data_IF_077998877532
#
_entry.id   IF_077998877532
#
_cell.length_a   1.000
_cell.length_b   1.000
_cell.length_c   1.000
_cell.angle_alpha   90.00
_cell.angle_beta   90.00
_cell.angle_gamma   90.00
#
_symmetry.space_group_name_H-M   'P 1'
#
loop_
_entity.id
_entity.type
_entity.pdbx_description
1 polymer ?
#
# COMPACT_ATOMS: atom_id res chain seq x y z
N UNK A 1 4.76 20.56 8.40
CA UNK A 1 4.43 20.78 7.81
C UNK A 1 5.64 20.84 6.09
N UNK A 2 5.67 22.05 6.45
CA UNK A 2 6.70 21.64 5.53
C UNK A 2 8.12 21.09 5.29
N UNK A 3 8.79 20.67 6.34
CA UNK A 3 10.12 19.37 6.08
C UNK A 3 8.94 18.25 5.38
N UNK A 4 8.08 17.66 6.02
CA UNK A 4 7.32 16.79 5.72
C UNK A 4 7.37 16.50 4.31
N UNK A 5 6.64 17.53 3.77
CA UNK A 5 6.69 18.15 2.14
C UNK A 5 7.47 18.14 0.78
N UNK A 6 8.49 18.85 1.95
CA UNK A 6 9.61 18.56 1.03
C UNK A 6 10.31 17.43 1.04
N UNK A 7 10.09 16.43 2.15
CA UNK A 7 10.57 15.07 1.99
C UNK A 7 9.88 14.35 1.06
N UNK A 8 8.33 14.36 0.44
CA UNK A 8 7.83 13.82 -0.58
C UNK A 8 8.41 14.49 -1.69
N UNK A 9 8.19 15.89 -2.03
CA UNK A 9 8.57 16.32 -3.00
C UNK A 9 10.15 15.53 -3.84
N UNK A 10 11.08 15.81 -2.25
CA UNK A 10 12.18 15.22 -3.27
C UNK A 10 11.92 13.74 -3.67
N UNK A 11 11.36 12.80 -2.48
CA UNK A 11 11.06 11.47 -3.38
C UNK A 11 10.40 11.52 -4.46
N UNK A 12 9.57 12.56 -4.72
CA UNK A 12 8.60 12.29 -6.72
C UNK A 12 9.85 12.94 -7.35
N UNK A 13 10.72 13.91 -7.60
CA UNK A 13 11.76 14.30 -8.06
C UNK A 13 12.66 13.27 -8.50
N UNK A 14 13.27 12.53 -7.43
CA UNK A 14 14.00 11.07 -7.37
C UNK A 14 13.67 10.78 -8.68
N UNK A 15 12.48 10.19 -8.17
CA UNK A 15 11.78 9.20 -9.76
C UNK A 15 11.26 9.91 -10.85
N UNK A 16 11.09 11.52 -10.97
CA UNK A 16 11.53 11.69 -12.50
C UNK A 16 12.52 12.55 -13.17
N UNK A 17 13.36 12.40 -11.96
CA UNK A 17 14.93 12.40 -12.50
C UNK A 17 15.93 11.44 -13.26
N UNK A 18 14.83 10.05 -12.85
CA UNK A 18 15.39 8.92 -13.41
C UNK A 18 14.47 8.16 -13.86
N UNK A 19 14.01 8.63 -15.11
CA UNK A 19 12.56 7.94 -15.97
C UNK A 19 12.57 6.65 -16.33
N UNK A 20 13.67 6.81 -16.44
CA UNK A 20 14.18 5.10 -17.04
C UNK A 20 14.38 3.92 -16.55
N UNK A 21 15.20 3.84 -15.55
CA UNK A 21 14.76 2.84 -14.39
C UNK A 21 13.21 3.01 -13.24
N UNK A 22 12.74 4.03 -13.23
CA UNK A 22 11.56 4.17 -12.37
C UNK A 22 10.20 3.35 -13.32
N UNK A 23 10.73 3.80 -14.55
CA UNK A 23 9.54 3.35 -15.38
C UNK A 23 10.12 2.17 -15.65
N UNK A 24 11.35 1.35 -15.87
CA UNK A 24 11.48 -0.17 -15.74
C UNK A 24 11.31 -1.20 -15.26
N UNK A 25 11.52 -0.06 -13.71
CA UNK A 25 10.62 -0.99 -12.20
C UNK A 25 9.28 -1.21 -12.45
N UNK A 26 8.83 -0.44 -12.49
CA UNK A 26 6.94 0.05 -12.92
C UNK A 26 6.45 -1.15 -13.56
N UNK A 27 7.11 -1.02 -14.93
CA UNK A 27 6.51 -2.16 -15.88
C UNK A 27 7.26 -3.82 -15.75
N UNK A 28 8.14 -3.54 -14.75
CA UNK A 28 8.58 -5.39 -14.27
C UNK A 28 7.77 -5.60 -13.21
N UNK A 29 7.26 -4.44 -12.10
CA UNK A 29 6.47 -4.48 -11.24
C UNK A 29 4.92 -5.59 -11.62
N UNK A 30 4.19 -4.77 -12.79
CA UNK A 30 3.34 -4.84 -13.39
C UNK A 30 2.92 -6.19 -13.88
N UNK A 31 4.34 -6.31 -14.95
CA UNK A 31 4.53 -7.75 -15.94
C UNK A 31 4.28 -8.70 -14.93
N UNK A 32 4.90 -9.04 -14.04
CA UNK A 32 4.93 -10.01 -12.74
C UNK A 32 3.70 -9.94 -12.40
N UNK A 33 3.00 -8.90 -11.66
CA UNK A 33 1.95 -8.77 -11.02
C UNK A 33 0.80 -9.54 -11.81
N UNK A 34 0.65 -8.88 -13.02
CA UNK A 34 -0.68 -9.58 -14.16
C UNK A 34 0.04 -10.96 -14.54
N UNK A 35 1.20 -11.26 -14.32
CA UNK A 35 0.87 -13.29 -14.22
C UNK A 35 0.91 -13.89 -13.30
N UNK A 36 1.05 -13.52 -12.25
CA UNK A 36 0.67 -13.76 -10.83
C UNK A 36 -0.89 -13.78 -11.02
N UNK A 37 -1.83 -12.83 -11.35
CA UNK A 37 -3.20 -12.39 -11.10
C UNK A 37 -3.69 -14.15 -12.58
N UNK A 38 -2.80 -13.88 -13.33
CA UNK A 38 -3.03 -14.78 -14.46
C UNK A 38 -3.10 -16.75 -13.75
N UNK A 39 -2.25 -16.49 -13.06
CA UNK A 39 -1.78 -17.61 -12.79
C UNK A 39 -3.26 -18.51 -11.48
N UNK A 40 -3.38 -17.23 -10.78
CA UNK A 40 -4.78 -17.56 -9.38
C UNK A 40 -5.86 -17.36 -10.51
N UNK A 41 -5.98 -17.13 -11.79
CA UNK A 41 -7.57 -17.06 -12.07
C UNK A 41 -7.94 -18.73 -13.06
N UNK A 42 -6.80 -19.41 -13.03
CA UNK A 42 -6.47 -20.80 -13.77
C UNK A 42 -7.24 -21.78 -12.63
N UNK A 43 -8.45 -22.31 -13.55
CA UNK A 43 -9.39 -23.22 -12.70
C UNK A 43 -8.54 -24.65 -12.03
N UNK A 44 -7.41 -24.40 -12.15
CA UNK A 44 -6.58 -25.95 -11.71
C UNK A 44 -6.23 -25.68 -10.64
N UNK A 45 -6.06 -24.13 -9.66
CA UNK A 45 -5.71 -24.35 -8.25
C UNK A 45 -6.80 -24.04 -7.29
N UNK A 46 -7.91 -25.58 -7.02
CA UNK A 46 -8.35 -25.65 -6.25
C UNK A 46 -8.23 -26.07 -5.26
N UNK A 47 -6.35 -26.26 -4.86
CA UNK A 47 -5.82 -26.93 -3.74
C UNK A 47 -5.09 -25.21 -3.08
N UNK A 48 -5.47 -25.23 -1.63
CA UNK A 48 -5.21 -24.22 -0.50
C UNK A 48 -3.36 -23.76 -0.60
N UNK A 49 -3.07 -24.87 -0.58
CA UNK A 49 -1.17 -24.56 -0.57
C UNK A 49 -0.70 -23.99 -1.77
N UNK A 50 -1.43 -23.50 -2.49
CA UNK A 50 -1.17 -22.37 -4.25
C UNK A 50 -1.74 -21.39 -3.78
N UNK A 51 -2.44 -20.80 -3.22
CA UNK A 51 -3.00 -19.88 -2.72
C UNK A 51 -1.80 -18.69 -2.20
N UNK A 52 -1.00 -19.05 -2.09
CA UNK A 52 0.35 -18.54 -0.22
C UNK A 52 1.22 -18.08 -1.85
N UNK A 53 1.27 -18.61 -2.77
CA UNK A 53 2.55 -18.59 -3.63
C UNK A 53 2.39 -17.44 -4.59
N UNK A 54 1.41 -16.51 -5.20
CA UNK A 54 1.18 -15.23 -5.60
C UNK A 54 1.65 -14.48 -4.40
N UNK A 55 0.99 -14.33 -3.31
CA UNK A 55 1.05 -13.49 -2.30
C UNK A 55 2.90 -13.41 -2.07
N UNK A 56 3.53 -14.86 -1.63
CA UNK A 56 5.20 -14.61 -1.81
C UNK A 56 5.86 -14.18 -2.64
N UNK A 57 5.56 -14.54 -3.84
CA UNK A 57 5.74 -14.02 -5.32
C UNK A 57 5.69 -11.97 -5.48
N UNK A 58 4.75 -11.60 -4.59
CA UNK A 58 4.43 -10.35 -4.47
C UNK A 58 5.01 -9.61 -3.58
N UNK A 59 5.58 -10.26 -2.61
CA UNK A 59 6.73 -9.54 -1.26
C UNK A 59 8.03 -9.86 -1.89
N UNK A 60 8.21 -10.71 -2.85
CA UNK A 60 9.64 -11.17 -3.27
C UNK A 60 9.85 -9.82 -4.69
N UNK A 61 8.41 -9.35 -4.82
CA UNK A 61 8.76 -8.71 -6.16
C UNK A 61 8.58 -6.99 -5.88
N UNK A 62 7.74 -6.81 -4.50
CA UNK A 62 8.00 -5.84 -3.93
C UNK A 62 9.48 -5.16 -3.18
N UNK A 63 10.13 -6.05 -2.86
CA UNK A 63 11.41 -6.48 -2.41
C UNK A 63 12.62 -6.08 -3.19
N UNK A 64 12.14 -6.61 -4.26
CA UNK A 64 13.24 -6.69 -5.78
C UNK A 64 13.47 -5.03 -6.15
N UNK A 65 11.90 -4.77 -6.31
CA UNK A 65 11.77 -3.43 -6.87
C UNK A 65 12.19 -1.78 -5.82
N UNK A 66 11.90 -2.44 -4.87
CA UNK A 66 12.67 -1.02 -3.98
C UNK A 66 14.31 -1.36 -3.64
N UNK A 67 14.57 -2.73 -3.57
CA UNK A 67 16.10 -2.90 -3.23
C UNK A 67 16.71 -2.29 -4.36
N UNK A 68 16.36 -2.92 -5.77
CA UNK A 68 16.59 -2.00 -6.79
C UNK A 68 16.74 -0.18 -6.74
N UNK A 69 15.52 0.11 -6.66
CA UNK A 69 15.67 1.43 -6.49
C UNK A 69 16.38 2.11 -5.46
N UNK A 70 16.47 1.08 -4.00
CA UNK A 70 17.81 2.09 -3.15
C UNK A 70 18.76 1.65 -3.69
N UNK A 71 19.25 0.68 -4.33
CA UNK A 71 20.54 0.85 -4.67
C UNK A 71 21.28 2.16 -6.66
N UNK A 72 20.27 1.60 -7.13
CA UNK A 72 20.55 2.45 -8.57
C UNK A 72 20.47 4.44 -7.76
N UNK A 73 19.94 4.72 -6.77
CA UNK A 73 19.86 6.04 -6.21
C UNK A 73 21.29 6.34 -5.39
N UNK A 74 21.15 5.23 -4.05
CA UNK A 74 22.42 5.18 -3.19
C UNK A 74 23.74 5.27 -3.40
N UNK A 75 24.06 3.71 -4.53
CA UNK A 75 25.50 3.04 -4.87
C UNK A 75 24.91 3.07 -6.53
N UNK A 76 24.72 3.97 -7.54
CA UNK A 76 24.60 4.10 -8.62
C UNK A 76 25.96 3.56 -9.66
N UNK A 77 27.32 3.59 -9.14
CA UNK A 77 28.29 2.70 -9.61
C UNK A 77 28.46 1.10 -9.13
N UNK A 78 27.99 1.04 -8.29
CA UNK A 78 28.09 -0.32 -7.60
C UNK A 78 27.62 -1.41 -8.40
N UNK A 79 27.97 -2.93 -7.72
CA UNK A 79 27.75 -3.75 -8.60
C UNK A 79 25.90 -4.23 -8.72
N UNK A 80 25.86 -5.23 -9.34
CA UNK A 80 24.10 -5.42 -9.48
C UNK A 80 24.07 -6.23 -7.85
N UNK A 81 22.56 -6.23 -7.57
CA UNK A 81 21.79 -6.58 -6.41
C UNK A 81 22.41 -8.43 -6.75
N UNK A 82 22.99 -8.69 -5.28
CA UNK A 82 22.64 -10.02 -5.46
C UNK A 82 21.54 -10.48 -5.23
N UNK A 83 20.70 -11.99 -5.74
CA UNK A 83 19.33 -12.63 -5.58
C UNK A 83 19.15 -12.49 -4.28
N UNK A 84 20.19 -13.14 -3.07
CA UNK A 84 20.56 -13.21 -2.02
C UNK A 84 20.23 -12.31 -1.14
N UNK A 85 20.80 -11.04 -1.43
CA UNK A 85 20.40 -9.73 -1.00
C UNK A 85 19.35 -9.66 -1.20
N UNK A 86 18.86 -9.53 -2.31
CA UNK A 86 17.17 -9.34 -2.71
C UNK A 86 16.14 -9.93 -1.68
N UNK A 87 16.45 -10.88 -1.66
CA UNK A 87 15.54 -12.37 -0.94
C UNK A 87 15.79 -11.45 0.80
N UNK A 88 16.72 -11.73 1.04
CA UNK A 88 17.23 -10.94 2.55
C UNK A 88 16.31 -9.44 2.62
N UNK A 89 15.96 -8.57 1.81
CA UNK A 89 15.49 -7.45 1.62
C UNK A 89 14.16 -7.88 2.04
N UNK A 90 13.61 -8.61 0.95
CA UNK A 90 12.34 -8.97 0.98
C UNK A 90 11.83 -9.57 2.15
N UNK A 91 12.77 -10.54 2.90
CA UNK A 91 12.28 -11.24 4.31
C UNK A 91 12.53 -9.73 4.90
N UNK A 92 13.57 -9.11 5.49
CA UNK A 92 13.19 -7.99 6.28
C UNK A 92 11.95 -7.07 6.03
N UNK A 93 11.74 -6.44 4.68
CA UNK A 93 10.91 -5.47 4.53
C UNK A 93 9.09 -6.67 5.43
N UNK A 94 9.10 -7.84 5.00
CA UNK A 94 8.07 -8.46 5.45
C UNK A 94 8.14 -8.55 6.76
N UNK A 95 8.86 -9.00 7.71
CA UNK A 95 9.51 -9.08 9.27
C UNK A 95 9.06 -7.83 10.06
N UNK A 96 9.14 -7.01 9.10
CA UNK A 96 8.86 -5.01 9.26
C UNK A 96 7.25 -5.02 9.20
N UNK A 97 6.88 -5.10 8.37
CA UNK A 97 5.64 -5.16 8.09
C UNK A 97 4.78 -5.93 9.13
N UNK A 98 5.19 -7.01 9.65
CA UNK A 98 4.63 -7.70 10.59
C UNK A 98 4.68 -7.23 11.90
N UNK A 99 5.84 -6.83 12.26
CA UNK A 99 6.12 -6.15 13.70
C UNK A 99 5.59 -5.11 13.76
N UNK A 100 4.90 -4.17 12.54
CA UNK A 100 4.39 -2.66 12.71
C UNK A 100 2.77 -3.76 12.95
N UNK A 101 2.13 -4.62 12.21
CA UNK A 101 0.99 -4.69 12.04
C UNK A 101 0.34 -5.54 13.97
N UNK A 102 1.58 -5.69 14.41
CA UNK A 102 1.31 -6.51 15.29
C UNK A 102 1.39 -5.19 16.37
N UNK A 103 2.19 -3.92 16.04
CA UNK A 103 2.29 -2.96 17.27
C UNK A 103 0.76 -2.07 17.00
N UNK A 104 -0.06 -2.41 15.74
CA UNK A 104 -0.98 -1.85 15.72
C UNK A 104 -2.43 -2.49 15.81
N UNK A 105 -2.07 -3.91 16.35
CA UNK A 105 -3.22 -4.82 16.54
C UNK A 105 -4.28 -3.62 17.54
N UNK A 106 -4.17 -2.71 18.45
CA UNK A 106 -5.03 -2.18 19.04
C UNK A 106 -5.71 -1.45 18.31
N UNK A 107 -5.04 -1.07 17.36
CA UNK A 107 -6.04 0.38 16.09
C UNK A 107 -6.72 -0.78 15.42
N UNK A 108 -6.55 -2.04 14.90
CA UNK A 108 -7.54 -3.17 14.33
C UNK A 108 -8.90 -3.27 15.39
N UNK A 109 -8.37 -3.39 16.55
CA UNK A 109 -9.72 -3.73 17.55
C UNK A 109 -10.54 -2.75 17.59
N UNK A 110 -9.93 -1.42 17.87
CA UNK A 110 -10.60 0.16 17.82
C UNK A 110 -11.50 -0.27 16.41
N UNK A 111 -11.01 0.03 15.43
CA UNK A 111 -11.69 -0.13 13.69
C UNK A 111 -12.72 -1.02 13.95
N UNK A 112 -12.14 -2.51 14.29
CA UNK A 112 -13.16 -3.80 14.20
C UNK A 112 -14.37 -2.92 15.29
N UNK A 113 -14.22 -2.98 16.29
CA UNK A 113 -15.17 -2.08 16.90
C UNK A 113 -15.77 -1.15 16.79
N UNK A 114 -15.16 -0.22 15.88
CA UNK A 114 -16.42 0.64 15.28
C UNK A 114 -17.21 0.33 14.40
N UNK A 115 -16.45 -0.53 13.73
CA UNK A 115 -17.53 -1.37 12.24
C UNK A 115 -18.31 -2.44 13.08
N UNK A 116 -18.21 -2.39 13.59
CA UNK A 116 -19.44 -3.69 14.93
C UNK A 116 -20.27 -2.85 15.49
N UNK A 117 -19.92 -1.29 15.97
CA UNK A 117 -20.53 0.25 16.53
C UNK A 117 -21.71 0.89 15.12
N UNK A 118 -20.51 0.66 14.09
CA UNK A 118 -21.77 1.52 12.97
C UNK A 118 -22.82 0.23 12.73
N UNK A 119 -22.01 -1.09 12.44
CA UNK A 119 -23.28 -2.37 12.32
C UNK A 119 -24.82 -2.59 13.04
N UNK A 120 -23.98 -2.24 14.75
CA UNK A 120 -25.37 -2.79 15.34
C UNK A 120 -25.62 -1.19 16.40
N UNK A 121 -25.25 -0.03 16.58
CA UNK A 121 -25.66 1.17 16.58
C UNK A 121 -26.61 1.76 15.85
N UNK A 122 -26.89 0.87 14.60
CA UNK A 122 -27.94 0.96 13.57
C UNK A 122 -28.74 0.38 14.02
N UNK A 123 -28.95 -0.70 14.89
CA UNK A 123 -29.94 -1.40 15.35
C UNK A 123 -30.81 -1.00 16.60
N UNK A 124 -30.01 0.02 17.32
CA UNK A 124 -30.64 0.40 18.76
C UNK A 124 -31.53 1.90 17.77
N UNK A 125 -30.86 2.52 16.84
CA UNK A 125 -31.37 3.76 15.98
C UNK A 125 -33.01 3.77 15.82
N UNK A 126 -33.04 2.34 15.60
CA UNK A 126 -34.95 1.76 14.53
C UNK A 126 -36.44 2.41 15.66
N UNK A 127 -35.79 3.38 16.94
CA UNK A 127 -36.89 3.58 17.77
C UNK A 127 -36.58 5.27 17.51
N UNK A 128 -35.65 5.85 16.55
CA UNK A 128 -35.64 6.92 16.47
C UNK A 128 -35.62 7.63 15.28
N UNK A 129 -35.33 9.46 15.59
CA UNK A 129 -35.96 9.93 13.73
C UNK A 129 -35.73 9.38 12.76
N UNK A 130 -36.85 9.98 11.80
CA UNK A 130 -36.62 9.40 10.06
C UNK A 130 -35.16 9.22 9.08
N UNK A 131 -34.07 9.93 9.91
CA UNK A 131 -32.77 9.28 9.18
C UNK A 131 -32.41 8.13 9.41
N UNK A 132 -33.25 7.14 10.52
CA UNK A 132 -32.35 5.85 10.33
C UNK A 132 -33.11 5.05 9.33
N UNK A 133 -34.41 5.21 8.76
CA UNK A 133 -34.59 4.50 7.04
C UNK A 133 -33.75 4.34 6.12
N UNK A 134 -32.65 5.58 6.05
CA UNK A 134 -31.62 5.36 5.14
C UNK A 134 -30.56 4.54 5.61
N UNK A 135 -30.16 4.10 6.56
CA UNK A 135 -29.87 3.67 7.34
C UNK A 135 -29.96 2.30 7.29
N UNK A 136 -31.30 1.66 8.25
CA UNK A 136 -31.74 0.64 8.61
C UNK A 136 -32.40 -0.60 6.98
N UNK A 137 -32.31 -0.61 6.00
CA UNK A 137 -33.25 -1.12 4.86
C UNK A 137 -32.38 -2.19 3.78
N UNK A 138 -30.74 -2.07 4.03
CA UNK A 138 -30.28 -3.00 3.53
C UNK A 138 -28.53 -2.82 3.20
N UNK A 139 -27.89 -2.39 4.20
CA UNK A 139 -26.60 -1.93 3.64
C UNK A 139 -25.38 -2.53 3.99
N UNK A 140 -25.33 -4.09 3.34
CA UNK A 140 -24.08 -4.66 2.93
C UNK A 140 -24.19 -5.11 1.42
N UNK A 141 -25.08 -5.07 0.72
CA UNK A 141 -25.12 -5.48 -0.92
C UNK A 141 -25.84 -3.53 -1.51
N UNK A 142 -25.64 -2.72 -0.39
CA UNK A 142 -26.13 -1.00 -0.79
C UNK A 142 -25.02 -0.14 -0.06
N UNK A 143 -24.08 -0.60 0.59
CA UNK A 143 -22.97 0.77 0.58
C UNK A 143 -23.22 1.59 -0.05
N UNK A 144 -23.87 2.57 -0.26
CA UNK A 144 -23.63 3.99 -0.84
C UNK A 144 -22.32 4.86 -0.81
N UNK A 145 -22.18 4.98 -1.66
CA UNK A 145 -20.44 5.78 -1.97
C UNK A 145 -19.85 6.30 -0.66
N UNK A 146 -20.70 7.10 -0.08
CA UNK A 146 -20.68 7.59 1.23
C UNK A 146 -19.71 7.02 2.19
N UNK A 147 -20.60 5.52 2.24
CA UNK A 147 -20.15 4.92 3.91
C UNK A 147 -19.10 3.57 3.44
N UNK A 148 -18.53 3.48 1.96
CA UNK A 148 -17.31 3.48 1.68
C UNK A 148 -16.02 4.35 1.80
N UNK A 149 -16.54 5.20 1.69
CA UNK A 149 -15.62 6.61 1.34
C UNK A 149 -15.18 6.75 3.05
N UNK A 150 -16.43 6.94 3.95
CA UNK A 150 -16.04 6.92 5.34
C UNK A 150 -14.97 6.06 6.33
N UNK A 151 -15.80 4.80 5.86
CA UNK A 151 -14.58 3.46 6.42
C UNK A 151 -13.04 3.34 5.34
N UNK A 152 -13.29 3.60 4.77
CA UNK A 152 -11.68 3.82 4.16
C UNK A 152 -11.07 5.31 5.20
N UNK A 153 -11.79 6.08 4.90
CA UNK A 153 -11.09 7.44 5.27
C UNK A 153 -10.84 6.99 6.82
N UNK A 154 -11.43 6.66 7.39
CA UNK A 154 -11.34 6.26 9.01
C UNK A 154 -10.45 5.12 8.84
N UNK A 155 -10.19 4.01 8.28
CA UNK A 155 -9.35 2.93 8.48
C UNK A 155 -7.57 3.67 7.99
N UNK A 156 -8.22 4.58 7.19
CA UNK A 156 -6.82 5.04 6.63
C UNK A 156 -6.23 5.78 8.04
N UNK A 157 -7.13 6.40 8.63
CA UNK A 157 -6.65 7.64 9.74
C UNK A 157 -5.95 6.70 11.42
N UNK A 158 -6.99 5.72 11.26
CA UNK A 158 -6.41 5.02 12.26
C UNK A 158 -5.50 3.96 12.44
N UNK A 159 -5.24 3.41 10.75
CA UNK A 159 -4.01 2.21 10.61
C UNK A 159 -3.02 2.57 9.59
N UNK A 160 -3.84 3.49 8.51
CA UNK A 160 -2.90 3.59 7.48
C UNK A 160 -1.69 4.75 7.67
N UNK A 161 -2.04 5.82 8.83
CA UNK A 161 -1.20 6.96 8.74
C UNK A 161 -0.01 6.40 9.88
N UNK A 162 -0.26 5.32 11.56
CA UNK A 162 0.54 4.61 11.91
C UNK A 162 1.47 4.33 11.39
N UNK A 163 0.56 3.53 10.67
CA UNK A 163 1.47 2.06 9.70
C UNK A 163 2.20 3.16 8.99
N UNK A 164 2.48 4.05 8.19
CA UNK A 164 3.84 4.63 7.14
C UNK A 164 4.32 5.64 8.45
N UNK A 165 3.78 6.03 9.33
CA UNK A 165 4.61 6.67 10.26
C UNK A 165 5.50 5.46 10.60
N UNK A 166 5.41 4.32 11.50
CA UNK A 166 6.37 3.45 12.13
C UNK A 166 7.08 2.76 10.97
N UNK A 167 6.71 3.02 9.56
CA UNK A 167 7.31 2.70 8.95
C UNK A 167 8.98 3.25 8.40
N UNK A 168 8.52 4.68 8.50
CA UNK A 168 9.17 5.49 8.24
C UNK A 168 10.38 5.74 9.39
N UNK A 169 9.86 5.47 10.28
CA UNK A 169 10.49 5.95 11.77
C UNK A 169 11.93 4.34 11.88
N UNK A 170 11.23 3.48 11.80
CA UNK A 170 12.07 1.95 11.82
C UNK A 170 12.19 1.12 10.30
N UNK A 171 12.30 1.91 9.46
CA UNK A 171 12.62 1.31 7.78
C UNK A 171 14.07 1.45 7.65
N UNK A 172 14.72 2.43 8.14
CA UNK A 172 15.85 2.63 7.51
C UNK A 172 17.06 2.15 7.43
N UNK A 173 16.33 0.56 8.36
CA UNK A 173 17.16 -0.91 7.95
C UNK A 173 17.56 -1.32 6.37
N UNK A 174 16.17 -0.98 6.12
CA UNK A 174 16.21 -1.41 4.47
C UNK A 174 16.86 -0.95 3.89
N UNK A 175 17.10 0.57 3.26
CA UNK A 175 18.34 1.04 2.60
C UNK A 175 19.72 0.54 2.64
N UNK A 176 20.03 -0.15 4.00
CA UNK A 176 21.11 -0.22 4.19
C UNK A 176 21.67 -1.24 4.15
N UNK A 177 20.32 -2.16 4.11
CA UNK A 177 20.40 -3.36 3.60
C UNK A 177 20.83 -3.97 2.41
N UNK A 178 19.74 -3.18 1.60
CA UNK A 178 20.02 -2.84 -0.25
C UNK A 178 21.26 -2.72 -0.29
N UNK A 179 21.97 -1.66 0.18
CA UNK A 179 23.47 -1.21 -0.54
C UNK A 179 24.27 -1.97 0.16
N UNK A 180 24.32 -3.21 1.43
CA UNK A 180 24.99 -3.38 2.42
C UNK A 180 25.77 -3.42 2.86
N UNK A 181 25.50 -2.20 4.16
CA UNK A 181 26.28 -1.48 4.78
C UNK A 181 26.11 -2.37 6.20
N UNK A 182 25.22 -3.59 6.20
CA UNK A 182 24.94 -4.21 6.93
C UNK A 182 23.68 -3.64 8.07
N UNK A 183 23.45 -4.33 8.94
CA UNK A 183 21.84 -4.88 9.89
C UNK A 183 21.71 -3.39 10.81
N UNK A 184 20.48 -1.84 10.17
CA UNK A 184 20.58 -1.62 11.37
C UNK A 184 19.43 -1.64 12.09
N UNK A 185 19.56 -2.25 13.40
CA UNK A 185 18.43 -2.20 14.43
C UNK A 185 17.61 -1.70 14.29
N UNK A 186 15.82 -1.72 14.65
CA UNK A 186 14.65 -0.66 14.82
C UNK A 186 15.42 -0.01 15.90
N UNK A 187 15.77 -0.02 17.07
CA UNK A 187 16.22 1.26 17.58
C UNK A 187 17.45 2.15 16.82
N UNK A 188 18.26 1.03 16.22
CA UNK A 188 19.16 2.32 15.83
C UNK A 188 18.65 3.15 14.63
N UNK A 189 17.42 3.02 13.82
CA UNK A 189 16.62 3.81 12.75
C UNK A 189 15.63 4.31 13.82
N UNK A 190 15.17 4.24 14.63
CA UNK A 190 14.36 5.16 15.82
C UNK A 190 14.80 6.12 16.04
N UNK A 191 16.02 6.10 16.43
CA UNK A 191 17.42 7.34 17.07
C UNK A 191 17.34 7.91 15.74
N UNK A 192 18.12 7.44 14.59
CA UNK A 192 18.42 8.25 13.84
C UNK A 192 17.16 9.05 12.98
N UNK A 193 15.87 8.42 12.92
CA UNK A 193 15.19 9.60 12.39
C UNK A 193 14.12 10.37 13.45
N UNK A 194 14.76 10.22 14.80
CA UNK A 194 14.61 11.10 16.19
C UNK A 194 14.31 12.66 15.67
N UNK A 195 14.95 13.41 15.26
CA UNK A 195 15.01 14.91 14.91
C UNK A 195 13.93 14.87 13.32
N UNK A 196 13.77 13.97 12.62
CA UNK A 196 12.68 14.34 11.80
C UNK A 196 11.33 13.29 12.19
N UNK A 197 10.83 13.00 13.39
CA UNK A 197 9.45 12.83 13.99
C UNK A 197 8.23 13.38 13.61
N UNK A 198 8.60 14.73 13.65
CA UNK A 198 7.22 15.85 13.47
C UNK A 198 7.09 15.70 11.67
N UNK A 199 8.13 15.70 10.77
CA UNK A 199 8.40 15.44 9.34
C UNK A 199 7.69 14.49 8.97
N UNK A 200 8.10 13.17 9.35
CA UNK A 200 7.55 12.06 9.13
C UNK A 200 6.19 12.00 9.50
N UNK A 201 6.17 12.87 10.53
CA UNK A 201 4.01 12.30 10.83
C UNK A 201 3.44 13.39 9.73
N UNK A 202 3.90 14.27 9.18
CA UNK A 202 3.48 15.12 8.14
C UNK A 202 3.66 14.33 6.63
N UNK A 203 4.88 14.01 6.54
CA UNK A 203 4.70 13.02 5.37
C UNK A 203 3.73 11.16 5.18
N UNK A 204 3.40 11.13 6.35
CA UNK A 204 2.57 9.83 7.04
C UNK A 204 0.99 10.47 6.17
N UNK A 205 0.72 11.47 6.38
CA UNK A 205 -0.92 12.28 6.22
C UNK A 205 -0.34 12.10 4.92
N UNK A 206 0.79 13.23 3.88
CA UNK A 206 0.62 13.28 2.63
C UNK A 206 0.64 12.02 2.05
N UNK A 207 1.45 10.69 2.52
CA UNK A 207 1.17 9.72 2.04
C UNK A 207 -0.28 9.05 1.86
N UNK A 208 -0.58 9.52 2.75
CA UNK A 208 -2.22 8.31 2.97
C UNK A 208 -2.71 9.13 2.63
N UNK A 209 -2.77 10.71 2.28
CA UNK A 209 -4.11 11.29 1.34
C UNK A 209 -3.86 10.72 -0.25
N UNK A 210 -2.60 10.80 -0.66
CA UNK A 210 -1.72 10.04 -1.80
C UNK A 210 -2.86 9.00 -2.16
N UNK A 211 -1.91 7.87 -1.03
CA UNK A 211 -3.05 6.70 -1.02
C UNK A 211 -4.51 6.61 -1.24
N UNK A 212 -5.13 7.37 -0.48
CA UNK A 212 -6.96 7.31 -0.83
C UNK A 212 -7.40 8.01 -1.95
N UNK A 213 -6.59 8.74 -2.50
CA UNK A 213 -6.85 9.46 -3.98
C UNK A 213 -6.22 8.44 -4.87
N UNK A 214 -5.21 7.11 -4.67
CA UNK A 214 -5.05 6.37 -6.05
C UNK A 214 -5.96 5.33 -5.90
N UNK A 215 -6.43 5.11 -4.02
CA UNK A 215 -7.21 4.02 -4.20
C UNK A 215 -8.83 4.49 -4.71
N UNK A 216 -9.14 5.45 -4.19
CA UNK A 216 -10.30 6.04 -4.50
C UNK A 216 -10.67 6.33 -6.41
N UNK A 217 -9.24 6.23 -7.17
CA UNK A 217 -9.78 6.51 -8.18
C UNK A 217 -10.08 5.18 -9.37
N UNK A 218 -9.93 3.87 -9.04
CA UNK A 218 -10.30 2.64 -9.43
C UNK A 218 -12.28 2.87 -9.12
N UNK A 219 -12.69 3.56 -8.37
CA UNK A 219 -14.13 3.85 -7.61
C UNK A 219 -14.48 4.61 -8.77
N UNK A 220 -13.78 6.05 -9.09
CA UNK A 220 -14.80 6.90 -10.15
C UNK A 220 -14.88 6.22 -11.24
N UNK A 221 -14.64 5.30 -11.71
CA UNK A 221 -14.48 4.76 -12.90
C UNK A 221 -15.19 3.23 -13.17
N UNK A 222 -15.42 3.12 -11.99
CA UNK A 222 -16.65 1.69 -11.68
C UNK A 222 -17.77 2.33 -12.02
N UNK A 223 -18.70 1.13 -13.59
CA UNK A 223 -20.18 1.75 -13.50
C UNK A 223 -20.96 1.85 -12.21
N UNK A 224 -21.79 2.01 -12.48
CA UNK A 224 -23.09 1.86 -11.54
C UNK A 224 -22.60 0.58 -10.37
N UNK A 225 -23.71 0.60 -8.91
CA UNK A 225 -24.37 -0.27 -8.56
C UNK A 225 -25.23 -1.35 -9.14
N UNK A 226 -25.91 -0.80 -10.19
CA UNK A 226 -27.01 -1.72 -10.77
C UNK A 226 -25.95 -2.37 -11.58
N UNK A 227 -25.12 -1.78 -12.56
CA UNK A 227 -24.49 -2.43 -13.37
C UNK A 227 -23.29 -3.37 -12.87
N UNK A 228 -23.17 -3.12 -11.71
CA UNK A 228 -22.58 -4.51 -10.56
C UNK A 228 -23.28 -5.41 -10.05
N UNK A 229 -24.42 -5.32 -9.72
CA UNK A 229 -24.81 -7.01 -9.84
C UNK A 229 -25.05 -7.42 -10.93
N UNK A 230 -25.54 -7.40 -12.45
CA UNK A 230 -25.49 -7.65 -13.69
C UNK A 230 -23.92 -8.11 -13.71
N UNK A 231 -22.92 -7.60 -13.02
CA UNK A 231 -21.50 -8.09 -13.19
C UNK A 231 -21.29 -9.37 -12.38
N UNK A 232 -21.89 -9.16 -11.31
CA UNK A 232 -21.99 -10.88 -10.77
C UNK A 232 -22.53 -11.81 -11.21
N UNK A 233 -23.58 -11.49 -11.80
CA UNK A 233 -24.65 -12.80 -12.62
C UNK A 233 -24.04 -12.87 -14.23
N UNK A 234 -22.77 -12.20 -14.55
CA UNK A 234 -22.20 -12.57 -16.04
C UNK A 234 -20.86 -12.84 -15.59
N UNK A 235 -20.45 -13.68 -14.54
CA UNK A 235 -19.12 -13.78 -14.35
C UNK A 235 -18.40 -15.34 -14.75
N UNK A 236 -19.34 -15.88 -15.47
CA UNK A 236 -18.88 -16.58 -16.86
C UNK A 236 -18.17 -16.80 -18.05
N UNK A 237 -18.76 -15.21 -18.63
CA UNK A 237 -18.48 -14.76 -19.57
C UNK A 237 -17.11 -13.28 -19.14
N UNK A 238 -15.69 -13.67 -19.59
CA UNK A 238 -15.06 -12.70 -19.46
C UNK A 238 -15.28 -11.64 -20.62
N UNK A 239 -15.51 -12.01 -21.45
CA UNK A 239 -15.96 -11.20 -22.91
C UNK A 239 -16.94 -10.00 -22.53
N UNK A 240 -18.22 -10.62 -22.22
CA UNK A 240 -19.24 -9.31 -21.54
C UNK A 240 -18.85 -8.27 -20.02
N UNK A 241 -17.45 -8.27 -20.02
CA UNK A 241 -17.34 -7.41 -19.03
C UNK A 241 -17.32 -6.09 -19.30
N UNK A 242 -17.98 -5.13 -18.64
CA UNK A 242 -18.07 -3.71 -18.98
C UNK A 242 -16.63 -2.58 -19.06
N UNK A 243 -16.30 -1.76 -20.60
CA UNK A 243 -15.06 -1.41 -20.03
C UNK A 243 -14.66 -0.82 -19.07
N UNK A 244 -15.27 0.08 -18.41
CA UNK A 244 -15.28 0.38 -16.93
C UNK A 244 -14.49 -0.59 -15.93
N UNK A 245 -14.35 -1.83 -16.02
CA UNK A 245 -14.02 -3.22 -15.23
C UNK A 245 -12.53 -2.89 -15.18
N UNK A 246 -12.25 -3.41 -16.87
CA UNK A 246 -10.87 -3.28 -17.20
C UNK A 246 -10.05 -2.10 -17.05
N UNK A 247 -10.52 -1.09 -16.88
CA UNK A 247 -10.29 0.30 -16.84
C UNK A 247 -9.92 0.65 -15.72
N UNK A 248 -10.90 0.46 -14.65
CA UNK A 248 -10.97 -0.28 -13.30
C UNK A 248 -9.33 -0.51 -12.38
N UNK A 249 -9.42 -1.61 -13.16
CA UNK A 249 -8.35 -2.74 -12.56
C UNK A 249 -7.51 -2.50 -13.21
N UNK A 250 -6.67 -2.13 -13.96
CA UNK A 250 -5.49 -1.15 -14.83
C UNK A 250 -5.20 0.06 -13.74
N UNK A 251 -5.88 0.63 -13.33
CA UNK A 251 -5.71 2.09 -12.70
C UNK A 251 -5.37 1.60 -11.06
N UNK A 252 -5.90 0.23 -10.85
CA UNK A 252 -5.70 -0.34 -9.48
C UNK A 252 -4.41 -0.51 -9.62
N UNK A 253 -3.98 -1.36 -10.32
CA UNK A 253 -2.82 -2.38 -10.66
C UNK A 253 -1.40 -1.02 -11.05
N UNK A 254 -1.75 -0.18 -11.51
CA UNK A 254 -1.22 1.01 -11.39
C UNK A 254 -0.74 1.59 -10.16
N UNK A 255 -1.88 2.07 -9.86
CA UNK A 255 -1.56 2.66 -7.98
C UNK A 255 -0.84 1.86 -6.98
N UNK A 256 -1.23 0.67 -7.16
CA UNK A 256 -0.62 0.13 -6.73
C UNK A 256 0.75 -0.11 -6.96
N UNK A 257 1.61 -0.27 -7.70
CA UNK A 257 2.62 0.00 -8.85
C UNK A 257 3.65 1.19 -8.10
N UNK A 258 2.94 2.67 -8.15
CA UNK A 258 3.16 3.77 -7.65
C UNK A 258 3.54 3.84 -6.30
N UNK A 259 2.35 3.00 -5.18
CA UNK A 259 2.44 3.13 -3.91
C UNK A 259 4.04 2.71 -3.66
N UNK A 260 4.21 1.29 -4.18
CA UNK A 260 5.48 0.83 -4.27
C UNK A 260 6.75 2.01 -4.31
N UNK A 261 6.86 2.03 -5.53
CA UNK A 261 7.51 3.25 -6.00
C UNK A 261 8.06 4.27 -5.04
N UNK A 262 7.11 4.91 -4.97
CA UNK A 262 6.68 5.75 -3.65
C UNK A 262 7.52 5.60 -2.82
N UNK A 263 6.78 4.85 -2.05
CA UNK A 263 7.59 4.04 -0.70
C UNK A 263 8.89 3.85 -0.60
N UNK A 264 9.31 3.42 -1.95
CA UNK A 264 10.53 3.27 -1.54
C UNK A 264 11.37 4.62 -1.90
N UNK A 265 11.15 5.08 -2.68
CA UNK A 265 11.82 6.46 -2.61
C UNK A 265 11.54 7.79 -1.27
N UNK A 266 10.56 7.84 -0.81
CA UNK A 266 10.60 8.15 0.40
C UNK A 266 11.48 7.37 1.77
N UNK A 267 11.78 6.38 1.57
CA UNK A 267 12.56 5.46 2.71
C UNK A 267 14.10 5.87 2.30
N UNK A 268 14.18 6.05 0.78
CA UNK A 268 15.48 6.27 0.03
C UNK A 268 15.90 7.61 0.75
N UNK A 269 15.14 8.61 0.53
CA UNK A 269 15.30 10.12 0.64
C UNK A 269 14.93 10.45 2.39
N UNK A 270 14.23 9.87 3.07
CA UNK A 270 14.88 9.55 5.15
C UNK A 270 16.18 9.40 5.25
N UNK A 271 16.53 7.88 4.25
CA UNK A 271 17.92 7.46 4.32
C UNK A 271 19.22 8.43 4.19
N UNK A 272 18.83 9.16 2.79
CA UNK A 272 19.90 10.43 2.82
C UNK A 272 20.04 11.29 4.02
N UNK A 273 18.86 11.71 4.52
CA UNK A 273 18.89 13.06 5.48
C UNK A 273 19.33 12.45 6.80
N UNK A 274 19.39 11.14 7.24
CA UNK A 274 19.88 10.53 8.48
C UNK A 274 21.30 9.68 8.37
N UNK A 275 21.80 9.62 7.52
CA UNK A 275 23.25 9.33 7.17
C UNK A 275 24.40 10.54 7.83
N UNK A 276 25.18 10.48 8.48
CA UNK A 276 26.34 11.54 8.50
C UNK A 276 26.68 11.16 6.85
N UNK A 277 26.85 12.62 6.45
CA UNK A 277 27.89 12.69 4.76
C UNK A 277 29.20 12.46 5.44
N UNK A 278 30.24 11.31 4.90
CA UNK A 278 31.27 11.02 4.96
C UNK A 278 32.50 12.33 4.86
#
# INVERSE_FOLDING_TARGET
MKAGFEIFIAALRSLVERPVPAIGLLVLFWAVDFALTQMLLLPAIEDAPLSIAPFVASIVLVGLVASTWHRIVLLPEGPPISTWRALHYAVAWFVLGIVITIALIPAFLLLAGFGFLMRHGLVLATDGPPWGDILAAGAFLHLNFFQITVFFSVALVVIGLPFTWLLCRIGLGLPNLAIGRGDLSFRGSWARTAPLARPIAWLAVIVGLTQVLLLLAPFLFMPSLEDTEAFYAATDDLEALPPGYLFSDVIGTVGYGLVVMLGAAILTELYRRTEPTP
#
